data_IF_796548945309
#
_entry.id   IF_796548945309
#
_cell.length_a   1.000
_cell.length_b   1.000
_cell.length_c   1.000
_cell.angle_alpha   90.00
_cell.angle_beta   90.00
_cell.angle_gamma   90.00
#
_symmetry.space_group_name_H-M   'P 1'
#
loop_
_entity.id
_entity.type
_entity.pdbx_description
1 polymer ?
#
# COMPACT_ATOMS: atom_id res chain seq x y z
N UNK A 1 11.10 2.01 -15.26
CA UNK A 1 9.20 3.39 -15.27
C UNK A 1 8.58 3.09 -16.25
N UNK A 2 7.71 2.05 -16.33
CA UNK A 2 7.12 1.56 -17.11
C UNK A 2 6.47 2.53 -18.84
N UNK A 3 6.53 1.72 -19.78
CA UNK A 3 6.37 2.86 -21.30
C UNK A 3 5.00 3.69 -21.08
N UNK A 4 4.11 3.43 -20.31
CA UNK A 4 2.99 4.03 -20.04
C UNK A 4 2.70 5.21 -19.03
N UNK A 5 3.76 5.33 -18.13
CA UNK A 5 4.00 6.25 -17.39
C UNK A 5 4.81 7.28 -18.27
N UNK A 6 5.41 7.24 -19.46
CA UNK A 6 6.16 8.13 -20.09
C UNK A 6 5.17 8.73 -21.04
N UNK A 7 4.17 8.49 -21.12
CA UNK A 7 3.41 8.90 -22.12
C UNK A 7 2.13 10.13 -21.67
N UNK A 8 1.69 11.35 -22.70
CA UNK A 8 1.37 12.24 -21.65
C UNK A 8 -0.39 11.80 -21.69
N UNK A 9 -1.30 12.56 -20.74
CA UNK A 9 -0.35 13.57 -19.91
C UNK A 9 0.57 13.21 -18.82
N UNK A 10 0.35 12.25 -18.40
CA UNK A 10 1.39 11.43 -17.25
C UNK A 10 2.39 11.66 -16.81
N UNK A 11 3.40 12.23 -17.48
CA UNK A 11 4.66 12.64 -18.23
C UNK A 11 5.20 13.87 -17.63
N UNK A 12 4.44 14.91 -18.07
CA UNK A 12 3.99 16.08 -17.64
C UNK A 12 3.62 16.07 -16.07
N UNK A 13 3.42 15.07 -15.56
CA UNK A 13 3.10 15.18 -13.84
C UNK A 13 3.75 14.49 -12.96
N UNK A 14 4.30 14.31 -13.56
CA UNK A 14 5.93 12.85 -12.72
C UNK A 14 7.00 13.93 -12.76
N UNK A 15 7.98 14.46 -11.60
CA UNK A 15 9.07 14.87 -11.63
C UNK A 15 10.38 14.13 -12.75
N UNK A 16 10.65 14.93 -13.59
CA UNK A 16 11.62 14.08 -14.22
C UNK A 16 12.98 13.85 -13.47
N UNK A 17 13.43 12.81 -13.70
CA UNK A 17 14.31 12.18 -12.69
C UNK A 17 13.63 11.30 -11.27
N UNK A 18 12.21 11.35 -10.73
CA UNK A 18 11.87 11.19 -9.74
C UNK A 18 11.72 10.19 -9.43
N UNK A 19 12.28 9.38 -8.42
CA UNK A 19 12.26 7.77 -7.65
C UNK A 19 10.97 8.09 -6.50
N UNK A 20 10.34 6.97 -7.09
CA UNK A 20 8.80 6.87 -6.13
C UNK A 20 9.27 6.26 -4.81
N UNK A 21 10.63 5.44 -4.78
CA UNK A 21 10.55 5.00 -3.10
C UNK A 21 11.87 5.36 -2.83
N UNK A 22 12.16 6.24 -1.47
CA UNK A 22 13.24 6.72 -1.24
C UNK A 22 14.34 5.58 -0.74
N UNK A 23 14.66 4.60 -1.58
CA UNK A 23 15.45 3.47 -1.48
C UNK A 23 16.63 3.88 -2.61
N UNK A 24 17.84 3.83 -2.59
CA UNK A 24 19.00 3.93 -3.96
C UNK A 24 18.73 2.76 -4.83
N UNK A 25 18.81 1.68 -4.13
CA UNK A 25 18.38 0.69 -5.39
C UNK A 25 17.10 -0.44 -5.45
N UNK A 26 16.90 -0.71 -6.51
CA UNK A 26 15.71 -1.20 -7.20
C UNK A 26 15.17 -2.36 -5.71
N UNK A 27 13.83 -2.39 -5.49
CA UNK A 27 13.41 -3.65 -4.42
C UNK A 27 13.48 -4.97 -5.62
N UNK A 28 14.11 -5.80 -5.49
CA UNK A 28 14.38 -7.24 -6.48
C UNK A 28 14.54 -8.18 -5.73
N UNK A 29 13.72 -8.36 -4.42
CA UNK A 29 14.04 -9.61 -3.47
C UNK A 29 13.04 -9.21 -2.64
N UNK A 30 12.41 -10.12 -1.79
CA UNK A 30 11.47 -10.33 -1.27
C UNK A 30 11.61 -9.92 0.12
N UNK A 31 13.21 -10.13 0.61
CA UNK A 31 13.39 -9.65 1.66
C UNK A 31 14.18 -8.07 2.25
N UNK A 32 14.44 -7.10 0.98
CA UNK A 32 14.47 -6.30 1.49
C UNK A 32 12.87 -5.54 1.35
N UNK A 33 12.11 -6.45 0.22
CA UNK A 33 11.05 -5.42 0.49
C UNK A 33 10.15 -5.68 1.75
N UNK A 34 10.18 -6.55 2.35
CA UNK A 34 9.62 -6.73 4.19
C UNK A 34 10.47 -6.05 4.65
N UNK A 35 12.04 -5.64 4.66
CA UNK A 35 12.39 -4.16 5.67
C UNK A 35 11.76 -3.11 5.55
N UNK A 36 11.94 -2.57 4.38
CA UNK A 36 10.81 -1.33 3.46
C UNK A 36 9.64 -1.11 4.30
N UNK A 37 9.11 -2.67 4.20
CA UNK A 37 7.45 -2.24 4.38
C UNK A 37 7.54 -2.32 5.81
N UNK A 38 8.33 -2.29 7.02
CA UNK A 38 8.00 -1.86 7.87
C UNK A 38 8.44 -0.62 8.61
N UNK A 39 9.07 -0.15 7.62
CA UNK A 39 9.37 1.35 8.11
C UNK A 39 8.56 2.62 7.17
N UNK A 40 8.21 1.94 6.21
CA UNK A 40 7.22 3.08 5.53
C UNK A 40 5.65 2.51 5.14
N UNK A 41 5.26 1.43 5.92
CA UNK A 41 4.00 1.41 5.73
C UNK A 41 3.44 2.23 6.85
N UNK A 42 2.06 2.57 6.10
CA UNK A 42 1.45 3.72 7.19
C UNK A 42 -0.33 3.27 6.39
N UNK A 43 -1.22 3.34 7.35
CA UNK A 43 -2.48 3.09 7.86
C UNK A 43 -2.90 3.70 6.62
N UNK A 44 -3.94 3.50 5.04
CA UNK A 44 -4.56 4.37 4.12
C UNK A 44 -5.79 4.42 4.88
N UNK A 45 -5.86 4.49 6.05
CA UNK A 45 -7.26 4.92 6.80
C UNK A 45 -8.82 4.88 6.61
N UNK A 46 -8.75 3.52 5.33
CA UNK A 46 -9.62 2.96 5.57
C UNK A 46 -10.29 1.82 6.36
N UNK A 47 -10.28 2.15 7.53
CA UNK A 47 -10.96 1.82 8.62
C UNK A 47 -11.93 1.03 8.85
N UNK A 48 -12.25 -0.42 8.24
CA UNK A 48 -13.77 -1.11 9.10
C UNK A 48 -13.12 -2.53 9.97
N UNK A 49 -14.26 -3.36 9.78
CA UNK A 49 -14.27 -4.64 10.29
C UNK A 49 -14.34 -5.11 11.99
N UNK A 50 -14.20 -3.94 12.86
CA UNK A 50 -14.35 -4.08 14.46
C UNK A 50 -15.65 -4.01 14.66
N UNK A 51 -16.36 -4.22 14.07
CA UNK A 51 -17.73 -5.61 14.15
C UNK A 51 -18.43 -6.14 13.06
N UNK A 52 -17.76 -7.10 12.69
CA UNK A 52 -17.55 -8.21 11.97
C UNK A 52 -18.81 -8.53 11.91
N UNK A 53 -19.81 -9.04 10.49
CA UNK A 53 -20.68 -9.80 10.24
C UNK A 53 -20.57 -11.09 10.40
N UNK A 54 -20.53 -11.81 11.02
CA UNK A 54 -19.85 -13.33 11.02
C UNK A 54 -20.69 -13.97 11.91
N UNK A 55 -20.45 -15.05 11.84
CA UNK A 55 -20.79 -16.14 13.14
C UNK A 55 -20.09 -16.09 14.43
N UNK A 56 -20.89 -16.22 14.73
CA UNK A 56 -20.11 -15.81 17.08
C UNK A 56 -18.80 -16.66 17.20
N UNK A 57 -18.82 -18.10 16.80
CA UNK A 57 -17.68 -19.39 17.04
C UNK A 57 -16.45 -18.35 15.99
N UNK A 58 -16.79 -17.31 15.27
CA UNK A 58 -15.42 -17.22 14.73
C UNK A 58 -15.13 -15.57 15.04
N UNK A 59 -15.36 -15.15 16.17
CA UNK A 59 -15.24 -14.00 16.58
C UNK A 59 -16.13 -12.64 16.98
N UNK A 60 -16.88 -13.00 15.82
CA UNK A 60 -18.53 -11.56 15.79
C UNK A 60 -18.77 -11.01 17.12
N UNK A 61 -18.62 -9.77 16.67
CA UNK A 61 -18.46 -8.81 17.90
C UNK A 61 -20.20 -8.64 18.20
N UNK A 62 -21.35 -9.38 18.98
CA UNK A 62 -22.12 -9.00 19.45
C UNK A 62 -22.80 -7.59 19.22
N UNK A 63 -22.65 -6.95 18.10
CA UNK A 63 -23.76 -5.55 18.61
C UNK A 63 -25.24 -6.03 18.40
N UNK A 64 -25.80 -6.45 19.44
CA UNK A 64 -27.25 -5.98 19.49
C UNK A 64 -27.65 -4.48 19.30
N UNK A 65 -28.37 -4.26 17.90
CA UNK A 65 -28.62 -3.11 17.76
C UNK A 65 -30.22 -3.01 17.89
#
# INVERSE_FOLDING_TARGET
MDKDAQTEPLASMLKPGGQRLHDPEPVTDLEKAQRLMKELAISMFHASGTCAMMPREHGASSMHA
#
